data_IF_943551995010
#
_entry.id   IF_943551995010
#
_cell.length_a   1.000
_cell.length_b   1.000
_cell.length_c   1.000
_cell.angle_alpha   90.00
_cell.angle_beta   90.00
_cell.angle_gamma   90.00
#
_symmetry.space_group_name_H-M   'P 1'
#
loop_
_entity.id
_entity.type
_entity.pdbx_description
1 polymer ?
#
# COMPACT_ATOMS: atom_id res chain seq x y z
N UNK A 1 -26.09 -8.10 4.96
CA UNK A 1 -24.77 -7.29 4.50
C UNK A 1 -24.17 -6.35 5.81
N UNK A 2 -23.20 -6.24 6.06
CA UNK A 2 -22.51 -5.70 7.10
C UNK A 2 -22.19 -3.95 6.28
N UNK A 3 -22.17 -2.73 6.12
CA UNK A 3 -21.39 -2.06 6.46
C UNK A 3 -20.41 -1.66 6.95
N UNK A 4 -19.31 -1.30 6.32
CA UNK A 4 -18.26 -0.98 6.66
C UNK A 4 -17.53 0.64 6.62
N UNK A 5 -16.44 1.31 6.96
CA UNK A 5 -16.00 2.26 6.99
C UNK A 5 -15.74 2.56 5.35
N UNK A 6 -15.97 3.96 5.44
CA UNK A 6 -15.67 4.37 3.39
C UNK A 6 -16.00 4.07 2.67
N UNK A 7 -17.71 3.28 2.88
CA UNK A 7 -17.91 2.85 1.74
C UNK A 7 -18.02 1.16 1.49
N UNK A 8 -16.99 0.68 1.84
CA UNK A 8 -16.81 -0.52 1.89
C UNK A 8 -18.57 -1.37 2.91
N UNK A 9 -18.39 -2.72 2.01
CA UNK A 9 -19.54 -3.49 2.57
C UNK A 9 -18.86 -5.38 2.84
N UNK A 10 -19.50 -6.01 3.75
CA UNK A 10 -19.40 -7.48 3.59
C UNK A 10 -20.34 -8.48 4.41
N UNK A 11 -20.69 -9.43 3.55
CA UNK A 11 -21.16 -10.92 3.77
C UNK A 11 -20.65 -12.07 3.94
N UNK A 12 -20.35 -12.09 5.74
CA UNK A 12 -19.64 -13.27 5.92
C UNK A 12 -18.43 -12.64 6.72
N UNK A 13 -17.71 -13.65 7.41
CA UNK A 13 -16.72 -12.85 7.93
C UNK A 13 -14.83 -12.52 7.51
N UNK A 14 -14.70 -11.30 7.65
CA UNK A 14 -13.44 -10.45 7.02
C UNK A 14 -12.10 -11.77 6.83
N UNK A 15 -11.79 -12.06 5.71
CA UNK A 15 -10.62 -12.92 5.56
C UNK A 15 -9.45 -11.93 6.31
N UNK A 16 -8.43 -12.78 6.44
CA UNK A 16 -7.45 -12.83 8.03
C UNK A 16 -6.41 -11.67 6.79
N UNK A 17 -6.26 -11.67 5.40
CA UNK A 17 -5.57 -10.63 4.80
C UNK A 17 -6.04 -9.56 4.66
N UNK A 18 -7.26 -9.64 4.82
CA UNK A 18 -8.09 -8.30 4.64
C UNK A 18 -7.82 -7.91 5.80
N UNK A 19 -8.43 -8.01 6.89
CA UNK A 19 -8.55 -7.37 8.59
C UNK A 19 -6.69 -6.71 8.62
N UNK A 20 -5.72 -7.54 8.23
CA UNK A 20 -4.38 -6.70 8.44
C UNK A 20 -3.96 -5.55 7.87
N UNK A 21 -4.97 -6.09 6.18
CA UNK A 21 -4.81 -4.90 5.50
C UNK A 21 -5.71 -3.77 5.93
N UNK A 22 -6.45 -3.72 6.65
CA UNK A 22 -7.27 -2.66 7.35
C UNK A 22 -6.94 -1.95 8.42
N UNK A 23 -6.09 -2.71 9.49
CA UNK A 23 -5.09 -2.47 10.55
C UNK A 23 -3.94 -1.82 9.83
N UNK A 24 -3.82 -1.24 8.32
CA UNK A 24 -2.10 -1.08 8.16
C UNK A 24 -1.13 -2.12 8.54
N UNK A 25 -1.21 -3.04 8.88
CA UNK A 25 -0.38 -3.83 9.76
C UNK A 25 0.10 -4.68 8.37
N UNK A 26 -0.34 -4.97 7.15
CA UNK A 26 0.66 -5.66 6.32
C UNK A 26 1.46 -5.10 5.72
N UNK A 27 2.84 -5.38 4.97
CA UNK A 27 3.79 -5.25 4.15
C UNK A 27 3.27 -5.29 2.48
N UNK A 28 3.20 -4.73 1.96
CA UNK A 28 3.10 -5.07 -0.23
C UNK A 28 4.89 -5.65 -0.62
N UNK A 29 4.52 -6.68 -0.72
CA UNK A 29 5.86 -7.04 -1.39
C UNK A 29 5.59 -7.89 -3.17
N UNK A 30 6.47 -6.20 -3.73
CA UNK A 30 6.09 -6.78 -5.31
C UNK A 30 7.03 -7.63 -5.89
N UNK A 31 7.03 -8.37 -6.32
CA UNK A 31 8.17 -9.49 -6.47
C UNK A 31 8.53 -9.44 -8.18
N UNK A 32 7.95 -8.99 -8.67
CA UNK A 32 7.88 -8.85 -10.13
C UNK A 32 7.05 -7.88 -10.82
N UNK A 33 7.21 -7.70 -12.16
CA UNK A 33 6.66 -6.67 -13.36
C UNK A 33 6.02 -7.12 -14.09
N UNK A 34 6.66 -8.55 -14.10
CA UNK A 34 6.18 -9.59 -15.26
C UNK A 34 5.00 -9.70 -15.10
N UNK A 35 4.60 -9.51 -16.49
CA UNK A 35 2.91 -10.03 -17.01
C UNK A 35 2.24 -10.19 -17.99
N UNK A 36 2.06 -11.71 -18.95
CA UNK A 36 1.47 -11.51 -19.87
C UNK A 36 0.09 -10.84 -19.88
N UNK A 37 -0.76 -10.82 -18.96
CA UNK A 37 -1.89 -10.15 -19.36
C UNK A 37 -1.61 -9.11 -19.58
N UNK A 38 -3.13 -8.32 -20.20
CA UNK A 38 -2.89 -6.77 -20.72
C UNK A 38 -4.50 -6.59 -19.88
N UNK A 39 -4.88 -6.71 -18.79
CA UNK A 39 -5.53 -5.80 -18.17
C UNK A 39 -6.28 -4.75 -18.24
N UNK A 40 -7.39 -4.10 -18.84
CA UNK A 40 -7.26 -3.11 -19.35
C UNK A 40 -7.41 -1.86 -18.48
N UNK A 41 -7.61 -2.64 -16.96
CA UNK A 41 -7.71 -1.62 -15.41
C UNK A 41 -6.38 -1.85 -14.80
N UNK A 42 -5.39 -2.64 -15.30
CA UNK A 42 -4.17 -2.75 -14.40
C UNK A 42 -3.47 -1.22 -14.50
N UNK A 43 -3.47 -1.16 -12.33
CA UNK A 43 -2.87 0.10 -12.32
C UNK A 43 -1.26 0.11 -11.87
N UNK A 44 -0.66 -0.98 -12.83
CA UNK A 44 0.86 -0.87 -12.36
C UNK A 44 1.77 -0.10 -13.17
N UNK A 45 2.42 1.15 -12.49
CA UNK A 45 2.96 2.10 -13.07
C UNK A 45 4.27 1.57 -14.33
N UNK A 46 4.71 2.27 -15.05
CA UNK A 46 5.26 1.94 -16.53
C UNK A 46 6.45 1.30 -15.67
N UNK A 47 7.31 2.09 -14.98
CA UNK A 47 8.67 1.72 -13.90
C UNK A 47 8.76 0.53 -13.75
N UNK A 48 7.26 0.07 -13.46
CA UNK A 48 7.44 -1.82 -12.80
C UNK A 48 6.73 -2.45 -13.52
N UNK A 49 6.10 -2.30 -14.91
CA UNK A 49 5.66 -2.70 -15.67
C UNK A 49 6.42 -3.77 -16.47
N UNK A 50 6.24 -5.17 -16.52
CA UNK A 50 7.38 -5.94 -17.21
C UNK A 50 8.58 -5.89 -16.62
N UNK A 51 9.10 -4.96 -15.49
CA UNK A 51 10.09 -5.06 -14.99
C UNK A 51 10.74 -6.31 -14.18
N UNK A 52 11.59 -7.11 -14.36
CA UNK A 52 12.19 -7.95 -12.93
C UNK A 52 12.67 -7.23 -11.27
N UNK A 53 12.42 -5.93 -11.48
CA UNK A 53 12.74 -5.17 -9.69
C UNK A 53 11.60 -5.85 -9.17
N UNK A 54 11.98 -5.69 -7.75
CA UNK A 54 10.93 -6.20 -6.93
C UNK A 54 11.06 -4.79 -5.60
N UNK A 55 9.85 -5.12 -5.50
CA UNK A 55 9.44 -3.75 -4.20
C UNK A 55 8.91 -4.33 -2.89
N UNK A 56 9.46 -3.76 -1.81
CA UNK A 56 8.66 -4.06 -0.53
C UNK A 56 8.16 -2.60 -0.36
N UNK A 57 6.88 -2.28 0.12
CA UNK A 57 6.27 -1.18 0.05
C UNK A 57 6.46 -0.28 -1.27
N UNK A 58 7.07 1.04 -0.80
CA UNK A 58 7.70 2.09 -1.88
C UNK A 58 9.53 1.92 -2.00
N UNK A 59 9.71 0.42 -1.30
CA UNK A 59 11.62 -0.19 -1.02
C UNK A 59 11.87 -0.44 -2.54
N UNK A 60 12.66 -0.28 -3.24
CA UNK A 60 13.21 -0.75 -4.20
C UNK A 60 13.85 -1.61 -3.85
N UNK A 61 14.42 -3.28 -4.25
CA UNK A 61 15.44 -4.19 -3.82
C UNK A 61 15.61 -4.72 -4.41
N UNK A 62 17.11 -4.53 -4.29
CA UNK A 62 18.21 -5.00 -5.29
C UNK A 62 18.09 -6.58 -5.06
N UNK A 63 17.73 -7.56 -6.33
CA UNK A 63 17.57 -9.03 -6.29
C UNK A 63 19.34 -9.61 -6.85
N UNK A 64 19.93 -8.42 -6.76
CA UNK A 64 21.12 -8.85 -7.76
C UNK A 64 22.34 -9.34 -6.45
N UNK A 65 22.28 -8.78 -5.09
CA UNK A 65 22.23 -9.13 -3.86
C UNK A 65 21.17 -10.03 -3.05
N UNK A 66 20.40 -11.08 -3.53
CA UNK A 66 19.77 -12.11 -2.97
C UNK A 66 19.67 -11.41 -1.33
N UNK A 67 21.16 -11.51 -0.42
CA UNK A 67 20.88 -11.36 1.23
C UNK A 67 20.49 -9.70 1.48
N UNK A 68 21.27 -9.13 0.82
CA UNK A 68 20.80 -7.63 0.30
C UNK A 68 19.33 -7.32 0.59
N UNK A 69 18.47 -7.30 -0.39
CA UNK A 69 17.14 -7.73 -0.84
C UNK A 69 16.29 -8.48 0.11
N UNK A 70 16.51 -9.66 0.86
CA UNK A 70 15.76 -9.67 2.19
C UNK A 70 16.06 -9.30 3.53
N UNK A 71 17.09 -9.07 3.68
CA UNK A 71 17.38 -8.00 4.54
C UNK A 71 16.49 -6.52 4.19
N UNK A 72 16.74 -5.89 3.31
CA UNK A 72 15.98 -5.13 3.61
C UNK A 72 14.35 -5.05 3.02
N UNK A 73 13.87 -5.75 2.71
CA UNK A 73 12.56 -6.45 2.74
C UNK A 73 12.09 -6.61 4.22
N UNK A 74 12.63 -7.13 4.99
CA UNK A 74 12.59 -7.66 6.42
C UNK A 74 12.65 -6.14 7.12
N UNK A 75 13.38 -4.90 7.11
CA UNK A 75 13.65 -3.70 7.54
C UNK A 75 12.46 -3.07 7.11
N UNK A 76 12.21 -3.17 6.08
CA UNK A 76 10.65 -2.44 5.87
C UNK A 76 9.51 -3.04 6.55
N UNK A 77 9.21 -4.56 6.94
CA UNK A 77 8.14 -5.12 7.49
C UNK A 77 8.15 -4.92 8.84
N UNK A 78 9.40 -4.54 9.50
CA UNK A 78 9.68 -3.80 10.86
C UNK A 78 9.80 -2.42 10.95
N UNK A 79 9.74 -1.56 10.26
CA UNK A 79 9.40 -0.10 10.07
C UNK A 79 8.18 -0.12 9.98
N UNK A 80 7.20 -1.13 9.89
CA UNK A 80 5.43 -0.55 10.39
C UNK A 80 4.74 -1.67 11.03
N UNK A 81 5.91 -2.23 11.97
CA UNK A 81 5.65 -3.37 12.47
C UNK A 81 4.80 -4.33 11.80
N UNK A 82 4.90 -4.69 10.56
CA UNK A 82 4.12 -5.79 10.11
C UNK A 82 3.59 -6.88 10.96
N UNK A 83 2.33 -7.15 10.98
CA UNK A 83 1.81 -8.93 10.84
C UNK A 83 1.63 -9.81 9.96
N UNK A 84 1.74 -9.30 8.32
CA UNK A 84 2.13 -9.94 7.63
C UNK A 84 2.24 -9.06 6.66
N UNK A 85 2.23 -10.28 5.27
CA UNK A 85 2.60 -9.51 4.16
C UNK A 85 1.62 -10.12 2.78
N UNK A 86 1.34 -9.02 2.08
CA UNK A 86 0.54 -9.22 0.65
C UNK A 86 1.51 -9.49 -0.25
N UNK A 87 1.89 -11.08 -1.08
CA UNK A 87 2.53 -10.95 -2.14
C UNK A 87 1.73 -10.42 -3.30
N UNK A 88 2.23 -9.93 -4.03
CA UNK A 88 1.48 -9.27 -5.63
C UNK A 88 3.00 -8.75 -6.16
N UNK A 89 2.49 -8.43 -7.40
CA UNK A 89 3.60 -7.95 -8.91
C UNK A 89 2.56 -7.59 -10.11
N UNK A 90 3.30 -8.08 -10.95
CA UNK A 90 2.50 -8.43 -12.63
C UNK A 90 2.12 -9.67 -12.06
N UNK A 91 2.75 -10.53 -12.08
CA UNK A 91 2.36 -11.99 -11.57
C UNK A 91 3.44 -12.74 -10.78
N UNK A 92 3.36 -12.87 -9.61
CA UNK A 92 4.87 -13.25 -8.65
C UNK A 92 4.78 -14.52 -8.89
N UNK A 93 4.17 -15.39 -9.99
CA UNK A 93 4.01 -17.06 -10.25
C UNK A 93 4.93 -16.77 -11.61
N UNK A 94 5.46 -15.82 -11.94
CA UNK A 94 6.89 -15.64 -13.21
C UNK A 94 7.65 -15.81 -12.61
N UNK A 95 7.98 -15.80 -11.33
CA UNK A 95 9.52 -16.07 -10.49
C UNK A 95 8.87 -17.07 -9.55
N UNK A 96 8.61 -17.91 -9.05
CA UNK A 96 7.91 -18.93 -8.36
C UNK A 96 8.96 -19.00 -7.29
N UNK A 97 10.40 -19.35 -7.77
CA UNK A 97 11.50 -19.25 -6.95
C UNK A 97 11.47 -18.57 -5.86
N UNK A 98 12.00 -17.55 -6.67
CA UNK A 98 11.81 -15.89 -5.95
C UNK A 98 10.56 -15.46 -4.57
N UNK A 99 9.61 -15.34 -5.00
CA UNK A 99 8.36 -16.20 -4.40
C UNK A 99 8.40 -16.65 -2.97
N UNK A 100 8.49 -18.33 -3.37
CA UNK A 100 8.87 -18.98 -2.14
C UNK A 100 10.05 -18.82 -1.76
N UNK A 101 11.06 -18.54 -2.05
CA UNK A 101 12.41 -17.84 -1.29
C UNK A 101 11.72 -17.04 -0.04
N UNK A 102 11.26 -15.68 -0.92
CA UNK A 102 10.90 -14.25 0.10
C UNK A 102 9.43 -14.62 1.04
N UNK A 103 8.58 -15.45 0.92
CA UNK A 103 7.68 -16.31 1.90
C UNK A 103 8.57 -17.04 3.03
N UNK A 104 9.88 -18.40 2.72
CA UNK A 104 10.74 -18.73 3.66
C UNK A 104 10.99 -17.76 4.57
N UNK A 105 11.77 -16.92 3.96
CA UNK A 105 12.66 -15.98 4.48
C UNK A 105 11.90 -15.02 5.19
N UNK A 106 10.17 -14.53 5.13
CA UNK A 106 9.60 -14.22 6.01
C UNK A 106 9.24 -14.78 7.27
N UNK A 107 8.71 -15.96 7.00
CA UNK A 107 8.36 -17.21 8.02
C UNK A 107 9.40 -17.05 8.88
N UNK A 108 10.45 -17.47 8.44
CA UNK A 108 11.61 -17.94 9.56
C UNK A 108 12.34 -16.71 10.17
N UNK A 109 11.89 -15.18 9.92
CA UNK A 109 12.57 -14.64 10.45
C UNK A 109 11.65 -13.57 11.38
N UNK A 110 10.21 -13.91 11.19
CA UNK A 110 8.90 -13.37 11.77
C UNK A 110 8.20 -14.46 12.55
N UNK A 111 8.19 -15.44 12.33
CA UNK A 111 7.48 -16.84 12.92
C UNK A 111 6.33 -17.15 11.99
N UNK A 112 5.48 -18.04 12.30
CA UNK A 112 4.45 -18.79 11.90
C UNK A 112 3.64 -18.10 11.75
N UNK A 113 3.17 -17.01 12.75
CA UNK A 113 2.03 -15.85 13.26
C UNK A 113 2.10 -14.80 12.04
N UNK A 114 3.10 -14.67 11.48
CA UNK A 114 3.41 -13.36 10.30
C UNK A 114 2.52 -14.31 9.40
N UNK A 115 1.35 -13.28 8.80
CA UNK A 115 0.48 -13.75 7.91
C UNK A 115 0.93 -13.33 6.59
N UNK A 116 1.12 -14.26 5.77
CA UNK A 116 1.82 -14.19 4.39
C UNK A 116 0.24 -14.74 3.09
N UNK A 117 -0.24 -13.71 2.70
CA UNK A 117 -0.84 -14.11 1.40
C UNK A 117 -0.37 -13.89 -0.16
N UNK A 118 -0.73 -14.55 -1.17
CA UNK A 118 -0.08 -14.19 -2.50
C UNK A 118 -1.58 -14.35 -3.56
N UNK A 119 -1.45 -13.35 -4.71
CA UNK A 119 -2.37 -12.93 -5.41
C UNK A 119 -1.66 -13.49 -6.69
N UNK A 120 -2.58 -14.28 -7.47
CA UNK A 120 -1.82 -14.54 -9.02
C UNK A 120 -3.16 -14.79 -9.66
N UNK A 121 -2.62 -14.75 -10.94
CA UNK A 121 -3.65 -14.48 -12.00
C UNK A 121 -3.12 -15.73 -13.18
N UNK A 122 -2.29 -15.91 -13.04
CA UNK A 122 -1.86 -17.15 -14.15
C UNK A 122 -2.03 -18.80 -13.95
N UNK A 123 -2.37 -19.40 -15.06
CA UNK A 123 -2.82 -21.16 -14.47
C UNK A 123 -1.24 -21.50 -14.18
N UNK A 124 -0.38 -21.68 -13.18
CA UNK A 124 0.77 -22.03 -12.86
C UNK A 124 0.84 -23.92 -12.89
N UNK A 125 2.15 -24.33 -12.44
CA UNK A 125 2.26 -25.75 -12.50
C UNK A 125 2.00 -26.39 -10.87
N UNK A 126 1.03 -26.99 -11.02
CA UNK A 126 0.44 -27.58 -9.69
C UNK A 126 1.41 -27.68 -8.58
N UNK A 127 2.65 -27.88 -9.10
CA UNK A 127 3.59 -28.36 -8.56
C UNK A 127 4.08 -27.46 -6.94
N UNK A 128 4.02 -26.10 -7.25
CA UNK A 128 4.37 -24.78 -7.12
C UNK A 128 3.20 -24.72 -5.79
N UNK A 129 2.13 -25.42 -5.84
CA UNK A 129 1.31 -25.45 -4.86
C UNK A 129 1.69 -25.99 -3.41
N UNK A 130 2.08 -27.25 -3.55
CA UNK A 130 3.18 -27.43 -2.44
C UNK A 130 4.09 -26.76 -1.91
N UNK A 131 4.86 -26.65 -2.98
CA UNK A 131 6.25 -25.16 -2.85
C UNK A 131 6.03 -24.34 -2.05
N UNK A 132 4.65 -23.42 -2.59
CA UNK A 132 4.38 -22.38 -1.45
C UNK A 132 3.92 -22.53 -0.29
N UNK A 133 2.65 -23.91 0.13
CA UNK A 133 2.09 -24.45 1.46
C UNK A 133 3.40 -24.68 2.51
N UNK A 134 4.69 -25.61 1.92
CA UNK A 134 5.60 -25.49 2.48
C UNK A 134 6.20 -24.55 3.08
N UNK A 135 6.78 -23.32 2.10
CA UNK A 135 7.17 -22.14 2.58
C UNK A 135 6.55 -21.18 3.38
N UNK A 136 5.20 -22.04 3.72
CA UNK A 136 4.50 -21.51 4.82
C UNK A 136 3.68 -20.19 4.13
N UNK A 137 3.12 -20.49 3.40
CA UNK A 137 1.76 -19.24 2.41
C UNK A 137 0.88 -20.22 3.63
N UNK A 138 -0.64 -18.48 4.12
CA UNK A 138 -1.19 -18.78 4.91
C UNK A 138 -2.52 -18.77 3.91
N UNK A 139 -2.57 -17.98 2.97
CA UNK A 139 -3.48 -17.19 2.53
C UNK A 139 -3.11 -17.16 0.57
N UNK A 140 -3.94 -18.12 0.04
CA UNK A 140 -4.05 -17.91 -2.16
C UNK A 140 -5.28 -17.13 -2.35
N UNK A 141 -4.53 -16.29 -2.95
CA UNK A 141 -5.80 -15.52 -3.78
C UNK A 141 -5.68 -15.14 -5.48
N UNK A 142 -6.70 -15.84 -5.72
CA UNK A 142 -6.47 -16.25 -7.70
C UNK A 142 -7.37 -14.91 -7.60
N UNK A 143 -6.65 -13.89 -8.96
CA UNK A 143 -7.01 -13.22 -9.65
C UNK A 143 -7.90 -13.52 -11.20
N UNK A 144 -8.69 -14.18 -11.49
CA UNK A 144 -9.41 -15.04 -12.58
C UNK A 144 -9.61 -13.79 -14.11
N UNK A 145 -9.18 -13.93 -14.62
CA UNK A 145 -9.28 -13.43 -16.31
C UNK A 145 -11.06 -13.23 -16.11
N UNK A 146 -11.15 -12.11 -16.63
CA UNK A 146 -12.54 -11.75 -17.05
C UNK A 146 -13.06 -13.19 -18.17
N UNK A 147 -12.67 -12.87 -19.09
CA UNK A 147 -13.23 -14.46 -19.97
C UNK A 147 -13.70 -15.65 -18.76
N UNK A 148 -13.03 -15.86 -17.81
CA UNK A 148 -12.98 -16.71 -17.35
C UNK A 148 -14.57 -17.00 -16.05
N UNK A 149 -15.21 -15.90 -16.05
CA UNK A 149 -15.94 -15.68 -14.81
C UNK A 149 -17.44 -16.63 -15.41
N UNK A 150 -17.64 -16.42 -16.61
CA UNK A 150 -19.24 -16.77 -16.99
C UNK A 150 -19.19 -18.00 -16.82
N UNK A 151 -18.27 -19.23 -17.44
CA UNK A 151 -18.27 -20.52 -17.31
C UNK A 151 -17.17 -21.00 -16.44
N UNK A 152 -16.48 -20.88 -15.70
CA UNK A 152 -15.23 -21.31 -15.11
C UNK A 152 -14.85 -23.04 -15.13
N UNK A 153 -16.03 -23.72 -15.68
CA UNK A 153 -15.36 -25.22 -15.98
C UNK A 153 -15.19 -25.37 -17.12
N UNK A 154 -15.15 -24.25 -18.54
CA UNK A 154 -15.06 -24.35 -19.78
C UNK A 154 -13.34 -23.85 -19.64
N UNK A 155 -12.51 -24.03 -18.36
CA UNK A 155 -11.12 -23.00 -18.66
C UNK A 155 -10.12 -24.02 -17.82
N UNK A 156 -9.94 -25.17 -18.36
CA UNK A 156 -9.99 -26.52 -17.61
C UNK A 156 -8.42 -25.97 -17.06
N UNK A 157 -7.71 -25.85 -17.16
CA UNK A 157 -6.45 -24.70 -16.55
C UNK A 157 -6.64 -24.85 -15.28
N UNK A 158 -7.47 -23.08 -15.65
CA UNK A 158 -7.77 -22.66 -14.27
C UNK A 158 -8.41 -23.45 -13.40
N UNK A 159 -9.09 -24.18 -13.44
CA UNK A 159 -10.61 -24.94 -12.71
C UNK A 159 -9.89 -26.05 -11.95
N UNK A 160 -9.18 -27.05 -13.00
CA UNK A 160 -8.13 -27.43 -12.42
C UNK A 160 -7.28 -27.31 -11.18
N UNK A 161 -6.53 -25.94 -11.43
CA UNK A 161 -5.24 -25.52 -10.24
C UNK A 161 -6.51 -24.77 -9.06
N UNK A 162 -7.74 -23.98 -9.12
CA UNK A 162 -8.47 -23.83 -8.40
C UNK A 162 -8.56 -25.08 -7.49
N UNK A 163 -9.67 -25.92 -8.27
CA UNK A 163 -10.11 -27.24 -6.97
C UNK A 163 -9.20 -27.64 -6.29
N UNK A 164 -7.58 -27.46 -7.34
CA UNK A 164 -6.57 -28.74 -5.86
C UNK A 164 -6.24 -27.72 -4.92
N UNK A 165 -6.20 -26.31 -5.19
CA UNK A 165 -5.68 -25.50 -4.01
C UNK A 165 -7.07 -25.56 -2.76
N UNK A 166 -8.36 -25.41 -3.40
CA UNK A 166 -9.43 -26.03 -2.55
C UNK A 166 -9.22 -26.99 -1.71
N UNK A 167 -8.88 -28.25 -2.43
CA UNK A 167 -8.70 -29.77 -1.93
C UNK A 167 -7.75 -29.43 -0.67
N UNK A 168 -6.45 -28.60 -1.01
CA UNK A 168 -5.85 -28.17 0.58
C UNK A 168 -6.19 -27.21 1.11
N UNK A 169 -6.93 -26.26 0.53
CA UNK A 169 -7.90 -25.37 2.22
C UNK A 169 -9.04 -26.46 2.95
N UNK A 170 -9.40 -27.76 1.97
CA UNK A 170 -10.51 -28.22 3.02
C UNK A 170 -9.68 -29.59 4.08
N UNK A 171 -8.01 -29.48 3.13
CA UNK A 171 -7.20 -30.29 4.43
C UNK A 171 -6.57 -29.26 5.68
N UNK A 172 -7.04 -28.30 5.72
CA UNK A 172 -6.71 -27.13 6.14
C UNK A 172 -5.11 -26.48 6.29
N UNK A 173 -4.57 -27.05 5.22
CA UNK A 173 -3.17 -26.22 4.64
C UNK A 173 -3.19 -24.68 4.73
N UNK A 174 -4.22 -24.28 4.52
CA UNK A 174 -4.26 -22.27 4.40
C UNK A 174 -5.74 -21.93 3.86
N UNK A 175 -5.63 -20.53 3.21
CA UNK A 175 -7.47 -20.45 3.32
C UNK A 175 -6.76 -19.68 1.29
N UNK A 176 -8.31 -20.57 0.98
CA UNK A 176 -8.21 -19.93 -0.64
C UNK A 176 -9.39 -19.24 -0.87
N UNK A 177 -8.87 -17.69 -1.61
CA UNK A 177 -10.24 -17.19 -2.12
C UNK A 177 -9.80 -16.71 -3.56
N UNK A 178 -10.68 -15.14 -3.82
CA UNK A 178 -10.68 -15.04 -4.90
C UNK A 178 -10.95 -13.20 -4.85
N UNK A 179 -10.17 -12.40 -6.03
CA UNK A 179 -10.17 -11.27 -5.56
C UNK A 179 -10.28 -10.69 -7.24
N UNK A 180 -11.40 -9.98 -7.78
CA UNK A 180 -11.46 -9.59 -8.96
C UNK A 180 -11.98 -7.77 -8.99
N UNK A 181 -11.87 -7.27 -9.93
CA UNK A 181 -12.57 -5.86 -9.89
C UNK A 181 -14.01 -5.67 -10.14
N UNK A 182 -14.70 -4.53 -9.61
CA UNK A 182 -15.87 -4.68 -10.14
C UNK A 182 -15.92 -3.71 -11.37
N UNK A 183 -15.98 -4.67 -12.35
CA UNK A 183 -16.38 -3.80 -13.67
C UNK A 183 -17.58 -3.81 -14.18
N UNK A 184 -17.96 -2.23 -14.65
CA UNK A 184 -19.20 -1.89 -14.76
C UNK A 184 -19.72 -2.85 -15.70
N UNK A 185 -20.88 -3.54 -15.90
CA UNK A 185 -21.63 -4.08 -17.27
C UNK A 185 -21.70 -5.50 -17.20
N UNK A 186 -20.51 -6.07 -16.10
CA UNK A 186 -20.42 -7.34 -15.36
C UNK A 186 -21.11 -8.23 -14.79
N UNK A 187 -21.94 -7.82 -14.03
CA UNK A 187 -22.57 -7.94 -13.33
C UNK A 187 -23.28 -9.90 -13.38
N UNK A 188 -23.72 -10.19 -14.56
CA UNK A 188 -23.69 -11.44 -14.64
C UNK A 188 -22.45 -12.49 -14.71
N UNK A 189 -21.76 -12.21 -15.45
CA UNK A 189 -20.33 -12.81 -15.22
C UNK A 189 -19.70 -12.56 -13.86
N UNK A 190 -19.87 -12.07 -13.22
CA UNK A 190 -19.35 -12.03 -11.78
C UNK A 190 -19.95 -12.52 -11.09
N UNK A 191 -21.54 -12.70 -11.23
CA UNK A 191 -22.64 -13.68 -10.31
C UNK A 191 -22.46 -15.10 -10.90
N UNK A 192 -22.09 -15.61 -11.96
CA UNK A 192 -21.77 -16.62 -12.25
C UNK A 192 -20.90 -17.57 -11.76
N UNK A 193 -19.16 -16.58 -11.66
CA UNK A 193 -18.30 -16.86 -10.84
C UNK A 193 -18.59 -17.00 -9.75
N UNK A 194 -18.92 -15.93 -8.76
CA UNK A 194 -19.66 -16.08 -7.14
C UNK A 194 -20.37 -17.36 -7.04
N UNK A 195 -21.55 -17.76 -8.25
CA UNK A 195 -22.37 -18.74 -7.99
C UNK A 195 -21.68 -20.19 -7.77
N UNK A 196 -20.48 -20.52 -8.76
CA UNK A 196 -19.29 -20.95 -9.06
C UNK A 196 -18.60 -21.44 -8.02
N UNK A 197 -18.02 -20.20 -7.18
CA UNK A 197 -17.24 -20.49 -6.19
C UNK A 197 -17.93 -20.76 -4.89
N UNK A 198 -19.45 -20.37 -4.27
CA UNK A 198 -20.26 -20.99 -3.60
C UNK A 198 -20.81 -22.29 -3.71
N UNK A 199 -21.04 -22.59 -4.73
CA UNK A 199 -21.02 -24.45 -5.28
C UNK A 199 -20.14 -25.15 -4.82
N UNK A 200 -18.72 -24.89 -5.18
CA UNK A 200 -17.42 -25.49 -4.45
C UNK A 200 -17.04 -24.67 -3.34
N UNK A 201 -18.04 -24.30 -2.21
CA UNK A 201 -17.52 -23.61 -1.14
C UNK A 201 -16.26 -23.05 -0.65
N UNK A 202 -15.73 -22.12 -1.88
CA UNK A 202 -14.45 -21.74 -1.66
C UNK A 202 -15.05 -20.61 -0.30
N UNK A 203 -13.91 -20.25 0.73
CA UNK A 203 -14.23 -19.15 1.44
C UNK A 203 -14.57 -17.74 1.27
N UNK A 204 -14.48 -16.91 0.21
CA UNK A 204 -14.50 -15.65 0.17
C UNK A 204 -13.91 -15.38 -1.22
N UNK A 205 -14.76 -14.69 -2.01
CA UNK A 205 -14.29 -13.36 -3.16
C UNK A 205 -14.10 -11.64 -2.55
N UNK A 206 -13.43 -11.68 -2.78
CA UNK A 206 -12.81 -9.33 -2.95
C UNK A 206 -13.26 -9.11 -3.85
N UNK A 207 -14.30 -8.45 -3.80
CA UNK A 207 -14.79 -7.57 -4.85
C UNK A 207 -14.06 -5.89 -4.80
N UNK A 208 -12.84 -5.98 -5.61
CA UNK A 208 -12.96 -4.87 -5.82
C UNK A 208 -13.22 -3.55 -6.34
N UNK A 209 -13.53 -2.29 -6.13
CA UNK A 209 -13.99 -1.19 -6.84
C UNK A 209 -12.91 -0.61 -7.61
N UNK A 210 -13.55 -0.54 -8.84
CA UNK A 210 -12.84 -0.30 -10.19
C UNK A 210 -12.31 0.99 -9.93
N UNK A 211 -10.97 1.40 -10.34
CA UNK A 211 -10.35 2.92 -10.00
C UNK A 211 -9.34 2.67 -11.84
N UNK A 212 -9.22 4.63 -11.46
CA UNK A 212 -8.75 5.19 -12.96
C UNK A 212 -7.00 5.53 -12.16
N UNK A 213 -6.04 5.37 -12.66
CA UNK A 213 -4.84 5.33 -12.89
C UNK A 213 -3.75 5.78 -13.42
N UNK A 214 -3.04 6.67 -13.54
CA UNK A 214 -1.83 7.46 -14.48
C UNK A 214 -1.79 6.27 -15.38
N UNK A 215 -1.90 5.05 -15.81
CA UNK A 215 -1.33 4.12 -16.53
C UNK A 215 -2.67 3.18 -17.14
N UNK A 216 -3.45 3.03 -16.54
CA UNK A 216 -5.12 2.44 -17.19
C UNK A 216 -5.94 3.62 -18.23
N UNK A 217 -6.11 5.05 -17.32
CA UNK A 217 -6.70 5.83 -18.08
C UNK A 217 -7.12 6.24 -19.36
N UNK A 218 -6.76 6.11 -20.04
CA UNK A 218 -6.96 5.90 -21.57
C UNK A 218 -7.52 4.86 -21.76
N UNK A 219 -6.85 3.50 -21.58
CA UNK A 219 -7.42 2.18 -22.07
C UNK A 219 -8.92 1.83 -21.38
N UNK A 220 -9.40 2.88 -19.98
CA UNK A 220 -11.01 2.43 -19.45
C UNK A 220 -11.54 3.51 -20.09
N UNK A 221 -11.08 4.92 -20.45
CA UNK A 221 -11.82 6.06 -21.07
C UNK A 221 -12.50 5.02 -22.54
N UNK A 222 -11.33 4.43 -23.03
CA UNK A 222 -11.64 3.80 -24.39
C UNK A 222 -12.88 2.85 -24.43
N UNK A 223 -12.83 2.27 -23.38
CA UNK A 223 -14.17 1.28 -23.47
C UNK A 223 -15.40 1.98 -22.92
N UNK A 224 -15.41 3.20 -22.52
CA UNK A 224 -16.71 4.17 -22.50
C UNK A 224 -16.76 4.20 -20.77
N UNK A 225 -15.48 3.58 -20.09
CA UNK A 225 -15.69 3.67 -18.51
C UNK A 225 -15.69 5.32 -17.93
N UNK A 226 -16.16 5.92 -16.88
CA UNK A 226 -16.09 7.42 -16.56
C UNK A 226 -15.75 7.48 -15.30
N UNK A 227 -14.92 8.15 -14.42
CA UNK A 227 -14.42 8.91 -13.34
C UNK A 227 -15.81 9.06 -12.40
N UNK A 228 -16.24 8.40 -11.31
CA UNK A 228 -17.57 9.33 -10.32
C UNK A 228 -16.75 10.40 -10.02
N UNK A 229 -16.15 10.21 -9.21
CA UNK A 229 -15.42 11.46 -8.52
C UNK A 229 -13.97 11.47 -8.79
N UNK A 230 -13.20 12.59 -8.85
CA UNK A 230 -11.90 13.07 -8.80
C UNK A 230 -11.48 12.87 -7.47
N UNK A 231 -11.89 12.69 -6.50
CA UNK A 231 -10.66 12.51 -5.28
C UNK A 231 -10.08 11.37 -4.88
N UNK A 232 -10.87 10.41 -5.70
CA UNK A 232 -10.64 8.95 -5.46
C UNK A 232 -10.51 8.32 -6.68
N UNK A 233 -10.86 8.83 -7.75
CA UNK A 233 -10.26 8.42 -9.26
C UNK A 233 -11.22 6.82 -9.54
N UNK A 234 -12.36 6.75 -8.42
CA UNK A 234 -13.06 5.25 -8.92
C UNK A 234 -14.17 5.17 -10.27
N UNK A 235 -14.13 4.43 -10.86
CA UNK A 235 -15.16 3.95 -11.89
C UNK A 235 -16.42 4.16 -11.31
N UNK A 236 -17.20 5.46 -12.10
CA UNK A 236 -18.91 4.95 -12.14
C UNK A 236 -19.49 3.66 -12.67
N UNK A 237 -20.58 3.23 -11.95
CA UNK A 237 -21.22 2.04 -11.35
C UNK A 237 -20.76 1.20 -11.25
N UNK A 238 -19.22 1.10 -10.69
CA UNK A 238 -18.22 -0.17 -10.49
C UNK A 238 -18.91 -0.83 -8.61
N UNK A 239 -19.14 0.44 -7.92
CA UNK A 239 -19.99 0.01 -6.76
C UNK A 239 -21.53 -0.72 -7.03
N UNK A 240 -22.32 -0.45 -7.49
CA UNK A 240 -23.47 -0.73 -7.76
C UNK A 240 -23.42 -2.17 -8.10
N UNK A 241 -22.54 -2.87 -9.65
CA UNK A 241 -22.30 -4.09 -9.69
C UNK A 241 -22.09 -4.55 -8.69
N UNK A 242 -21.47 -4.42 -7.38
CA UNK A 242 -20.76 -5.08 -6.38
C UNK A 242 -21.79 -5.28 -5.83
N UNK A 243 -22.82 -4.08 -5.27
CA UNK A 243 -24.59 -4.29 -4.50
C UNK A 243 -25.16 -5.01 -5.59
N UNK A 244 -25.26 -4.93 -6.47
CA UNK A 244 -26.45 -6.51 -7.25
C UNK A 244 -25.39 -7.86 -6.93
N UNK A 245 -24.39 -8.04 -7.71
CA UNK A 245 -23.62 -9.27 -6.95
C UNK A 245 -24.45 -9.61 -5.47
N UNK A 246 -23.60 -9.05 -4.67
CA UNK A 246 -24.03 -9.33 -3.08
C UNK A 246 -25.04 -9.54 -3.07
N UNK A 247 -25.99 -9.28 -3.40
CA UNK A 247 -27.79 -9.23 -3.22
C UNK A 247 -27.95 -10.40 -3.51
N UNK A 248 -27.90 -10.93 -5.16
CA UNK A 248 -28.33 -12.12 -5.99
C UNK A 248 -27.44 -13.23 -4.59
N UNK A 249 -26.19 -13.55 -4.44
CA UNK A 249 -25.55 -14.09 -3.26
C UNK A 249 -25.53 -14.15 -2.04
N UNK A 250 -26.55 -13.10 -1.84
CA UNK A 250 -27.11 -13.25 -0.21
C UNK A 250 -27.67 -14.19 0.49
N UNK A 251 -26.73 -15.01 1.87
CA UNK A 251 -26.85 -15.97 2.44
C UNK A 251 -26.20 -17.42 1.86
N UNK A 252 -24.96 -17.08 0.76
CA UNK A 252 -24.47 -18.09 0.12
C UNK A 252 -23.02 -18.76 1.39
N UNK A 253 -22.85 -19.44 0.88
CA UNK A 253 -22.00 -19.95 1.77
C UNK A 253 -20.28 -19.30 1.30
N UNK A 254 -20.27 -18.51 0.36
CA UNK A 254 -19.04 -17.97 0.50
C UNK A 254 -19.09 -16.34 0.80
N UNK A 255 -18.00 -15.54 1.05
CA UNK A 255 -18.15 -14.72 2.11
C UNK A 255 -18.05 -13.59 0.61
N UNK A 256 -18.08 -12.64 0.79
CA UNK A 256 -18.64 -11.56 -0.28
C UNK A 256 -18.09 -10.12 0.29
N UNK A 257 -16.75 -9.46 -0.15
CA UNK A 257 -16.48 -8.49 0.32
C UNK A 257 -16.01 -7.69 -0.13
N UNK A 258 -16.74 -6.18 -0.71
CA UNK A 258 -16.58 -5.10 -1.52
C UNK A 258 -15.09 -4.25 -0.99
N UNK A 259 -14.32 -4.05 -1.38
CA UNK A 259 -13.34 -3.17 -0.80
C UNK A 259 -13.57 -1.90 -1.99
N UNK A 260 -13.92 -0.97 -1.23
CA UNK A 260 -14.09 0.79 -1.81
C UNK A 260 -12.50 1.15 -2.36
N UNK A 261 -12.92 2.32 -2.89
CA UNK A 261 -11.30 3.17 -3.52
C UNK A 261 -11.42 4.09 -2.04
N UNK A 262 -12.69 4.40 -1.69
CA UNK A 262 -11.85 5.24 -0.21
C UNK A 262 -11.20 4.46 0.91
N UNK A 263 -12.10 2.65 0.98
CA UNK A 263 -11.39 2.61 1.91
C UNK A 263 -9.54 2.46 1.91
N UNK A 264 -9.53 2.04 0.71
CA UNK A 264 -8.08 1.73 0.58
C UNK A 264 -7.24 2.65 0.93
N UNK A 265 -7.74 4.36 0.53
CA UNK A 265 -6.72 5.13 0.56
C UNK A 265 -7.27 5.66 2.18
N UNK A 266 -7.97 6.13 2.59
CA UNK A 266 -8.32 6.89 3.99
C UNK A 266 -8.41 5.80 4.93
N UNK A 267 -8.25 4.35 4.73
CA UNK A 267 -8.08 3.73 6.01
C UNK A 267 -7.47 3.06 5.79
N UNK A 268 -6.72 2.12 4.83
CA UNK A 268 -5.61 1.46 4.49
C UNK A 268 -4.25 1.57 4.57
N UNK A 269 -3.88 2.91 3.84
CA UNK A 269 -3.09 3.73 3.73
C UNK A 269 -2.47 4.52 4.58
N UNK A 270 -3.65 5.20 4.64
CA UNK A 270 -3.58 6.35 6.43
C UNK A 270 -2.95 5.44 7.63
N UNK A 271 -3.63 4.45 7.86
CA UNK A 271 -2.88 3.51 9.12
C UNK A 271 -1.82 2.57 8.65
N UNK A 272 -1.24 2.20 7.10
CA UNK A 272 -0.08 1.86 7.52
C UNK A 272 0.84 3.08 7.70
N UNK A 273 0.66 4.11 7.11
CA UNK A 273 1.48 5.48 7.21
C UNK A 273 1.52 5.35 8.53
N UNK A 274 0.70 5.86 9.09
CA UNK A 274 0.72 6.36 10.93
C UNK A 274 1.63 5.15 11.93
N UNK A 275 1.24 3.70 11.09
CA UNK A 275 2.48 2.98 12.06
C UNK A 275 3.88 3.00 11.28
N UNK A 276 4.34 3.47 10.03
CA UNK A 276 5.77 3.64 9.74
C UNK A 276 5.58 4.99 10.34
N UNK A 277 5.22 6.14 11.09
CA UNK A 277 5.10 7.61 11.45
C UNK A 277 5.84 7.37 12.92
N UNK A 278 5.23 6.18 13.73
CA UNK A 278 4.85 5.70 15.09
C UNK A 278 7.01 5.09 14.95
N UNK A 279 6.91 4.62 14.14
CA UNK A 279 8.55 4.23 14.31
C UNK A 279 9.45 4.69 13.81
N UNK A 280 9.61 5.52 12.33
CA UNK A 280 10.30 6.22 11.98
C UNK A 280 10.62 7.65 12.67
N UNK A 281 9.82 7.93 12.88
CA UNK A 281 10.00 9.44 13.64
C UNK A 281 11.24 9.71 14.38
N UNK A 282 11.83 10.67 14.51
CA UNK A 282 12.94 11.19 14.99
C UNK A 282 12.47 12.24 15.77
N UNK A 283 13.69 12.01 17.07
CA UNK A 283 13.08 13.28 18.23
C UNK A 283 12.63 14.71 17.80
N UNK A 284 12.80 14.95 16.55
CA UNK A 284 12.66 16.62 15.74
C UNK A 284 11.40 16.30 14.71
N UNK A 285 10.87 15.36 14.96
CA UNK A 285 9.52 14.91 13.55
C UNK A 285 8.40 14.91 14.38
N UNK A 286 7.51 15.40 13.88
CA UNK A 286 5.91 14.91 14.67
C UNK A 286 5.48 14.11 13.72
N UNK A 287 4.88 13.46 13.73
CA UNK A 287 4.00 12.29 13.00
C UNK A 287 2.63 13.44 13.44
N UNK A 288 1.42 13.47 12.10
CA UNK A 288 0.12 13.98 11.81
C UNK A 288 -1.14 13.09 12.06
N UNK A 289 -2.41 13.50 12.20
CA UNK A 289 -3.47 12.50 12.31
C UNK A 289 -3.70 11.79 11.07
N UNK A 290 -3.02 12.27 9.65
CA UNK A 290 -2.75 11.72 8.35
C UNK A 290 -1.40 10.62 8.02
N UNK A 291 -1.12 10.20 9.55
CA UNK A 291 0.49 9.52 9.38
C UNK A 291 1.46 9.90 8.44
N UNK A 292 1.49 11.43 8.03
CA UNK A 292 3.04 11.66 7.85
C UNK A 292 3.65 12.56 8.75
N UNK A 293 4.68 13.02 8.47
CA UNK A 293 6.03 13.28 9.65
C UNK A 293 6.52 14.66 9.25
N UNK A 294 5.66 15.89 9.98
CA UNK A 294 6.69 16.99 9.74
C UNK A 294 7.51 17.78 11.17
N UNK A 295 8.27 18.25 10.10
CA UNK A 295 9.97 18.69 10.62
C UNK A 295 9.84 20.28 10.03
N UNK A 296 10.77 21.03 10.82
CA UNK A 296 12.14 22.31 10.56
C UNK A 296 12.52 21.66 9.44
N UNK A 297 13.48 22.53 8.67
CA UNK A 297 14.09 22.79 7.59
C UNK A 297 15.04 24.14 7.92
N UNK A 298 16.00 24.27 7.83
CA UNK A 298 16.89 25.27 7.57
C UNK A 298 17.62 25.34 6.20
N UNK A 299 17.92 25.88 4.93
CA UNK A 299 18.56 25.73 4.11
C UNK A 299 19.91 26.60 4.81
N UNK A 300 21.25 26.18 5.21
CA UNK A 300 22.70 26.64 5.38
C UNK A 300 23.68 26.00 5.17
N UNK A 301 24.61 27.00 4.93
CA UNK A 301 25.59 26.24 3.90
C UNK A 301 26.96 25.41 4.80
N UNK A 302 26.63 25.81 6.53
CA UNK A 302 27.57 25.32 7.56
C UNK A 302 26.35 24.33 8.28
N UNK A 303 25.56 23.62 8.28
CA UNK A 303 24.78 23.12 9.14
C UNK A 303 25.10 22.73 10.71
N UNK A 304 26.55 22.54 10.88
CA UNK A 304 26.84 21.80 12.29
C UNK A 304 27.28 23.11 13.04
N UNK A 305 27.69 24.01 12.50
CA UNK A 305 27.45 25.89 13.15
C UNK A 305 26.27 26.37 13.88
N UNK A 306 25.56 25.75 12.53
CA UNK A 306 24.48 26.61 13.23
C UNK A 306 23.54 25.99 14.01
N UNK A 307 23.84 24.54 13.97
CA UNK A 307 23.05 23.61 15.17
C UNK A 307 23.76 23.76 16.63
N UNK A 308 25.14 24.13 16.53
CA UNK A 308 25.82 24.84 17.41
C UNK A 308 24.98 26.15 18.27
N UNK A 309 24.80 27.13 17.26
CA UNK A 309 24.07 28.32 18.10
C UNK A 309 22.87 28.01 18.28
N UNK A 310 22.00 27.05 17.91
CA UNK A 310 20.77 27.10 18.27
C UNK A 310 20.79 26.30 19.74
N UNK A 311 21.35 25.21 19.44
CA UNK A 311 21.44 24.64 20.68
C UNK A 311 22.16 25.38 21.94
N UNK A 312 22.99 26.09 22.05
CA UNK A 312 23.59 27.45 23.05
C UNK A 312 22.62 28.56 23.23
N UNK A 313 21.82 29.02 21.95
CA UNK A 313 20.34 29.81 22.64
C UNK A 313 19.45 29.38 23.25
N UNK A 314 18.88 28.21 22.86
CA UNK A 314 17.68 27.84 23.18
C UNK A 314 17.73 26.87 24.49
N UNK A 315 18.94 25.98 24.84
CA UNK A 315 19.71 25.30 26.14
C UNK A 315 18.98 23.60 25.72
N UNK A 316 18.56 23.42 24.17
CA UNK A 316 17.75 22.36 23.66
C UNK A 316 18.78 21.35 23.58
N UNK A 317 18.55 20.05 24.03
CA UNK A 317 19.46 18.84 23.62
C UNK A 317 20.19 18.51 22.05
N UNK A 318 20.86 17.56 22.01
CA UNK A 318 21.02 17.31 20.05
C UNK A 318 20.06 16.81 19.68
N UNK A 319 19.17 16.20 19.84
CA UNK A 319 18.39 15.23 19.34
C UNK A 319 17.39 15.80 19.09
N UNK A 320 16.89 17.07 19.38
CA UNK A 320 16.10 17.75 18.77
C UNK A 320 16.09 18.53 17.07
N UNK A 321 17.52 18.33 16.61
CA UNK A 321 18.62 18.60 15.65
C UNK A 321 19.20 17.47 14.73
N UNK A 322 18.98 17.47 13.39
CA UNK A 322 19.92 16.80 12.84
C UNK A 322 20.81 17.27 11.67
N UNK A 323 22.32 17.56 11.62
CA UNK A 323 22.76 18.39 10.44
C UNK A 323 22.53 17.21 9.10
N UNK A 324 22.14 17.58 8.31
CA UNK A 324 22.08 17.03 6.86
C UNK A 324 23.10 18.38 5.88
N UNK A 325 23.12 17.39 4.52
CA UNK A 325 23.50 17.96 3.45
C UNK A 325 22.98 19.49 3.44
N UNK A 326 23.60 20.47 3.63
CA UNK A 326 23.23 21.79 3.31
C UNK A 326 22.34 22.48 4.34
N UNK A 327 21.71 21.67 5.20
CA UNK A 327 20.44 22.00 6.05
C UNK A 327 20.45 21.19 7.30
N UNK A 328 19.83 22.25 8.23
CA UNK A 328 19.12 21.49 9.42
C UNK A 328 18.28 21.12 9.59
N UNK A 329 17.95 19.89 9.89
CA UNK A 329 16.53 19.08 10.21
C UNK A 329 15.90 19.29 11.90
N UNK A 330 15.11 20.11 12.13
CA UNK A 330 14.77 20.79 13.80
C UNK A 330 13.38 20.46 13.79
N UNK A 331 13.28 20.47 15.03
CA UNK A 331 11.85 20.50 15.66
C UNK A 331 10.99 21.49 15.17
N UNK A 332 9.76 21.52 14.90
CA UNK A 332 9.56 22.28 14.25
C UNK A 332 8.86 23.60 15.32
N UNK A 333 8.70 23.32 16.54
CA UNK A 333 7.97 24.08 17.69
C UNK A 333 9.37 24.95 18.50
N UNK A 334 10.34 24.63 17.85
CA UNK A 334 11.59 25.09 18.09
C UNK A 334 11.98 25.92 16.83
N UNK A 335 12.01 26.12 15.70
CA UNK A 335 11.95 26.42 14.26
C UNK A 335 11.34 27.86 14.21
N UNK A 336 9.43 27.71 15.20
CA UNK A 336 8.58 28.39 14.76
C UNK A 336 9.10 29.59 15.88
N UNK A 337 9.88 29.15 16.54
CA UNK A 337 10.34 30.89 17.58
C UNK A 337 11.29 31.48 17.17
N UNK A 338 11.91 31.11 16.31
CA UNK A 338 13.34 32.21 15.63
C UNK A 338 13.44 32.50 14.02
N UNK A 339 12.36 31.58 13.24
CA UNK A 339 12.01 31.44 11.79
C UNK A 339 12.62 32.57 11.39
N UNK A 340 12.45 34.16 11.96
CA UNK A 340 12.05 35.13 10.73
C UNK A 340 13.83 35.69 11.29
N UNK A 341 14.28 35.26 12.27
CA UNK A 341 15.69 35.68 12.25
C UNK A 341 16.68 35.06 11.77
N UNK A 342 15.87 34.34 11.36
CA UNK A 342 17.25 33.40 10.54
C UNK A 342 17.38 33.62 8.99
N UNK A 343 18.66 34.23 8.56
CA UNK A 343 19.19 34.60 7.60
C UNK A 343 18.74 33.52 6.05
N UNK A 344 18.18 32.50 6.20
CA UNK A 344 18.58 31.44 5.68
C UNK A 344 17.11 30.77 5.43
N UNK A 345 16.83 30.15 3.94
CA UNK A 345 15.47 29.83 3.83
C UNK A 345 15.26 29.20 4.96
N UNK A 346 13.54 28.98 5.15
CA UNK A 346 13.10 28.27 6.80
C UNK A 346 11.99 27.69 6.22
N UNK A 347 11.37 26.58 6.78
CA UNK A 347 10.14 25.91 6.28
C UNK A 347 9.98 24.90 7.11
N UNK A 348 8.51 24.48 7.29
CA UNK A 348 8.08 23.15 7.59
C UNK A 348 7.56 22.51 6.80
N UNK A 349 8.52 21.21 6.37
CA UNK A 349 8.36 20.27 5.92
C UNK A 349 7.48 19.18 6.05
N UNK A 350 6.55 18.83 5.29
CA UNK A 350 5.64 17.38 5.87
C UNK A 350 6.04 16.39 4.47
N UNK A 351 6.13 15.28 4.98
CA UNK A 351 6.80 13.95 4.31
C UNK A 351 6.38 13.12 4.48
N UNK A 352 6.14 11.85 3.33
CA UNK A 352 5.31 10.75 3.99
C UNK A 352 6.47 9.93 4.86
N UNK A 353 6.39 8.72 5.68
CA UNK A 353 7.16 8.06 6.50
C UNK A 353 7.76 6.79 5.98
N UNK A 354 7.82 7.21 4.61
CA UNK A 354 8.30 5.59 3.44
C UNK A 354 9.85 5.91 3.50
N UNK A 355 10.55 5.24 2.73
CA UNK A 355 11.53 4.47 2.18
C UNK A 355 12.58 5.69 1.16
N UNK A 356 11.05 6.54 0.08
CA UNK A 356 11.42 7.16 -0.32
C UNK A 356 11.39 8.94 0.38
N UNK A 357 10.87 8.78 1.39
CA UNK A 357 10.55 10.17 2.35
C UNK A 357 10.10 11.13 1.35
N UNK A 358 9.19 10.96 0.46
CA UNK A 358 8.28 11.98 -0.69
C UNK A 358 7.84 13.12 0.52
N UNK A 359 8.62 14.13 0.02
CA UNK A 359 7.56 15.71 1.07
C UNK A 359 6.69 15.95 -0.30
N UNK A 360 5.67 15.90 0.72
CA UNK A 360 4.36 16.34 0.29
C UNK A 360 3.42 17.75 0.07
N UNK A 361 3.98 18.44 1.04
CA UNK A 361 4.05 19.76 1.58
C UNK A 361 5.20 20.54 1.63
N UNK A 362 5.68 21.68 1.10
CA UNK A 362 6.51 22.57 1.87
C UNK A 362 5.72 24.05 2.74
N UNK A 363 5.72 24.80 3.69
CA UNK A 363 5.07 25.72 4.22
C UNK A 363 6.57 26.81 4.30
N UNK A 364 7.02 27.63 3.62
CA UNK A 364 7.43 28.97 4.13
C UNK A 364 8.02 29.60 5.65
N UNK A 365 8.22 29.89 6.33
CA UNK A 365 8.24 30.10 7.65
C UNK A 365 8.65 32.07 7.34
N UNK A 366 9.53 32.38 6.53
CA UNK A 366 10.83 33.49 5.99
C UNK A 366 10.87 33.66 4.63
N UNK A 367 10.70 34.90 4.29
CA UNK A 367 11.70 35.34 3.34
C UNK A 367 13.12 35.19 3.09
N UNK A 368 14.02 34.74 2.62
CA UNK A 368 15.17 35.00 1.67
C UNK A 368 15.57 36.03 2.05
N UNK A 369 16.77 36.14 2.85
CA UNK A 369 17.64 37.57 2.01
C UNK A 369 17.38 37.67 -0.06
N UNK A 370 17.26 38.99 -0.39
CA UNK A 370 17.57 39.02 -1.94
C UNK A 370 18.86 37.79 -2.42
N UNK A 371 19.59 37.90 -1.96
CA UNK A 371 21.16 37.16 -2.13
C UNK A 371 21.13 36.02 -2.02
N UNK A 372 20.34 35.28 -1.42
CA UNK A 372 20.15 33.90 -0.60
C UNK A 372 20.14 33.05 -2.23
N UNK A 373 20.67 31.86 -2.71
CA UNK A 373 20.64 30.76 -3.81
C UNK A 373 19.05 30.89 -3.49
N UNK A 374 18.14 30.64 -4.40
CA UNK A 374 17.26 29.76 -4.44
C UNK A 374 17.19 27.50 -4.51
N UNK A 375 16.64 27.53 -4.13
CA UNK A 375 16.19 26.20 -3.97
C UNK A 375 15.91 25.51 -5.07
N UNK A 376 16.56 24.67 -5.94
CA UNK A 376 16.09 24.31 -6.95
C UNK A 376 15.15 23.86 -8.10
N UNK A 377 14.01 23.35 -6.72
CA UNK A 377 12.95 23.16 -7.52
C UNK A 377 11.46 24.00 -6.42
N UNK A 378 10.36 24.34 -7.11
CA UNK A 378 9.12 25.05 -6.45
C UNK A 378 8.70 23.32 -6.17
N UNK A 379 8.33 22.91 -5.52
CA UNK A 379 6.72 21.79 -5.48
C UNK A 379 5.76 23.25 -5.37
N UNK A 380 4.17 22.62 -5.89
CA UNK A 380 3.60 23.80 -5.93
C UNK A 380 2.92 24.06 -4.76
N UNK A 381 2.31 24.69 -3.57
CA UNK A 381 2.36 24.76 -2.02
C UNK A 381 0.71 24.63 -2.51
N UNK A 382 0.34 23.67 -1.95
CA UNK A 382 -1.79 23.95 -1.32
C UNK A 382 -1.50 24.54 0.07
N UNK A 383 -2.08 25.93 0.17
CA UNK A 383 -2.24 26.32 1.36
C UNK A 383 -3.26 25.82 2.34
N UNK A 384 -2.53 24.99 3.38
CA UNK A 384 -3.22 24.80 4.65
C UNK A 384 -3.38 25.84 5.64
N UNK A 385 -4.18 26.15 6.40
CA UNK A 385 -4.77 26.80 7.63
C UNK A 385 -3.55 26.62 8.09
N UNK A 386 -2.63 27.50 8.90
CA UNK A 386 -2.00 27.09 9.72
C UNK A 386 -2.19 27.05 11.22
N UNK A 387 -3.82 27.38 11.32
CA UNK A 387 -4.44 27.06 13.03
C UNK A 387 -4.29 25.13 12.85
N UNK A 388 -3.88 24.41 12.25
CA UNK A 388 -4.02 22.80 12.53
C UNK A 388 -2.68 22.58 12.96
N UNK A 389 -1.49 23.19 12.79
CA UNK A 389 0.09 22.75 13.52
C UNK A 389 -0.10 23.13 15.15
N UNK A 390 -0.18 24.50 15.25
CA UNK A 390 -0.92 24.49 16.59
C UNK A 390 -1.73 23.73 17.88
N UNK A 391 -2.24 22.90 17.38
CA UNK A 391 -2.54 21.65 17.77
C UNK A 391 -1.70 20.51 18.12
N UNK A 392 -0.68 20.26 17.43
CA UNK A 392 0.14 19.41 18.03
C UNK A 392 1.10 19.77 18.80
N UNK A 393 0.56 18.95 20.02
CA UNK A 393 1.17 19.28 21.25
C UNK A 393 2.39 18.98 21.55
N UNK A 394 2.94 19.97 22.29
CA UNK A 394 4.35 19.85 23.14
C UNK A 394 4.22 18.06 23.70
N UNK A 395 5.69 17.53 23.94
CA UNK A 395 5.32 16.17 23.94
C UNK A 395 5.40 16.67 26.00
N UNK A 396 4.37 16.03 26.58
CA UNK A 396 4.15 15.95 27.85
C UNK A 396 5.11 17.01 28.99
N UNK A 397 3.87 17.41 29.49
CA UNK A 397 4.22 18.11 31.04
C UNK A 397 3.22 17.14 31.84
#
# INVERSE_FOLDING_TARGET
LKVRPAGSFIQGPLPTGCALCEAGAKMVLFVTGVCHYKCFYCPISEEKRMSRDAWANERKLDWSDEKAALDAMVEEARSLNAKGTGITGGDPLYDPERTVRAIRHLKATFGPKHHVHLYTQIPFDIKWLAALQEAGLDELRFHPPDETWETPDSHPAYARLWLKAKEMEDAGLWDVGFEIPCIPGSQEQMSNLVGWLGAHKFRFINLNEMEFSETNYEAMLSRGYRIKDTETSRALDSEEVAREVMRRHAGGPTTIHFCSSPFKDRIQLKQRLSRQAERRAKPYEIATEDGTLVRGVIECPDPADMMAEIAAAFEVGAEMMEAAEGRVLIAPWLLEQFADEVPFPAYFSERYPTATELEVERIPLNEPAEDAPLPARRVPVVERELADLHKLGRPGQ
#
